data_IF_486860474909
#
_entry.id   IF_486860474909
#
_cell.length_a   1.000
_cell.length_b   1.000
_cell.length_c   1.000
_cell.angle_alpha   90.00
_cell.angle_beta   90.00
_cell.angle_gamma   90.00
#
_symmetry.space_group_name_H-M   'P 1'
#
loop_
_entity.id
_entity.type
_entity.pdbx_description
1 polymer ?
#
# COMPACT_ATOMS: atom_id res chain seq x y z
N UNK A 1 18.41 -20.90 -4.38
CA UNK A 1 17.46 -22.20 -5.13
C UNK A 1 18.15 -22.46 -6.30
N UNK A 2 18.69 -23.80 -6.68
CA UNK A 2 18.70 -23.95 -7.67
C UNK A 2 18.13 -24.08 -8.92
N UNK A 3 16.46 -23.53 -8.72
CA UNK A 3 15.88 -22.70 -9.62
C UNK A 3 15.99 -21.48 -10.14
N UNK A 4 16.66 -20.84 -9.06
CA UNK A 4 17.08 -19.24 -9.95
C UNK A 4 18.82 -19.40 -11.12
N UNK A 5 18.99 -20.25 -10.24
CA UNK A 5 20.51 -20.55 -10.58
C UNK A 5 20.40 -21.56 -12.54
N UNK A 6 20.04 -22.47 -12.15
CA UNK A 6 19.69 -22.79 -13.89
C UNK A 6 18.15 -22.09 -15.01
N UNK A 7 17.51 -21.00 -14.08
CA UNK A 7 16.45 -20.93 -14.80
C UNK A 7 15.28 -21.78 -15.60
N UNK A 8 14.92 -22.97 -14.68
CA UNK A 8 14.22 -23.91 -16.19
C UNK A 8 12.92 -23.69 -16.70
N UNK A 9 13.22 -24.18 -18.28
CA UNK A 9 12.22 -23.28 -18.94
C UNK A 9 10.86 -23.57 -19.09
N UNK A 10 10.88 -24.55 -18.04
CA UNK A 10 9.25 -24.94 -17.49
C UNK A 10 8.77 -24.97 -16.27
N UNK A 11 9.48 -24.37 -15.70
CA UNK A 11 9.61 -24.20 -13.89
C UNK A 11 8.41 -22.65 -14.00
N UNK A 12 7.11 -22.60 -14.04
CA UNK A 12 6.57 -21.27 -13.62
C UNK A 12 6.60 -20.76 -12.70
N UNK A 13 6.31 -21.66 -11.32
CA UNK A 13 6.01 -21.54 -10.15
C UNK A 13 7.31 -20.65 -9.44
N UNK A 14 8.52 -21.13 -9.95
CA UNK A 14 9.96 -20.08 -9.10
C UNK A 14 10.45 -19.35 -10.25
N UNK A 15 9.85 -18.88 -11.21
CA UNK A 15 10.57 -17.72 -12.11
C UNK A 15 10.28 -16.72 -11.54
N UNK A 16 9.96 -15.95 -10.51
CA UNK A 16 9.38 -14.87 -9.80
C UNK A 16 10.43 -14.14 -10.12
N UNK A 17 11.21 -13.75 -10.68
CA UNK A 17 11.61 -12.39 -10.33
C UNK A 17 11.27 -11.03 -10.38
N UNK A 18 10.01 -11.46 -9.99
CA UNK A 18 9.33 -9.72 -10.07
C UNK A 18 9.74 -9.37 -8.58
N UNK A 19 10.36 -7.96 -8.54
CA UNK A 19 10.48 -7.43 -7.44
C UNK A 19 9.15 -7.11 -6.95
N UNK A 20 9.32 -6.51 -5.79
CA UNK A 20 7.95 -6.15 -5.14
C UNK A 20 7.64 -4.71 -5.88
N UNK A 21 6.50 -4.27 -5.55
CA UNK A 21 6.00 -2.97 -6.53
C UNK A 21 6.57 -1.98 -4.59
N UNK A 22 6.65 -0.95 -5.11
CA UNK A 22 7.19 0.36 -4.15
C UNK A 22 6.06 1.48 -4.63
N UNK A 23 5.91 2.33 -3.71
CA UNK A 23 5.20 3.72 -3.93
C UNK A 23 6.28 5.02 -4.26
N UNK A 24 6.43 5.71 -5.23
CA UNK A 24 7.66 6.14 -5.02
C UNK A 24 7.07 7.96 -5.31
N UNK A 25 7.83 8.59 -4.62
CA UNK A 25 7.64 10.26 -4.81
C UNK A 25 9.29 10.39 -5.14
N UNK A 26 9.20 11.25 -6.62
CA UNK A 26 10.51 11.58 -7.46
C UNK A 26 10.98 12.69 -6.36
N UNK A 27 12.94 12.84 -6.69
CA UNK A 27 12.92 13.96 -6.22
C UNK A 27 13.56 15.54 -7.17
N UNK A 28 12.39 15.74 -7.80
CA UNK A 28 11.75 16.69 -8.87
C UNK A 28 11.75 18.10 -8.06
N UNK A 29 11.41 19.05 -8.91
CA UNK A 29 11.50 20.77 -8.28
C UNK A 29 9.19 20.54 -7.90
N UNK A 30 8.97 19.71 -8.82
CA UNK A 30 7.50 19.43 -8.46
C UNK A 30 7.16 18.18 -8.65
N UNK A 31 7.72 17.11 -6.97
CA UNK A 31 7.54 15.90 -7.17
C UNK A 31 6.67 15.11 -7.44
N UNK A 32 6.70 14.05 -7.72
CA UNK A 32 5.42 13.17 -8.21
C UNK A 32 5.42 11.85 -7.66
N UNK A 33 4.45 11.32 -7.42
CA UNK A 33 3.66 10.13 -6.55
C UNK A 33 3.33 8.90 -7.66
N UNK A 34 3.88 7.81 -7.79
CA UNK A 34 3.71 6.66 -8.97
C UNK A 34 4.02 5.11 -8.05
N UNK A 35 3.07 4.28 -8.39
CA UNK A 35 4.03 2.57 -8.16
C UNK A 35 4.98 2.11 -9.01
N UNK A 36 5.99 2.03 -8.73
CA UNK A 36 6.58 0.91 -9.48
C UNK A 36 7.50 -0.35 -9.02
N UNK A 37 7.92 -1.30 -9.56
CA UNK A 37 8.71 -2.44 -9.25
C UNK A 37 10.19 -1.52 -9.32
N UNK A 38 10.57 -0.83 -10.49
CA UNK A 38 12.24 -0.22 -10.11
C UNK A 38 12.29 0.37 -9.61
N UNK A 39 12.90 0.38 -8.60
CA UNK A 39 13.78 1.22 -7.49
C UNK A 39 14.67 2.50 -7.95
N UNK A 40 14.75 3.35 -8.03
CA UNK A 40 15.83 4.38 -7.82
C UNK A 40 16.41 4.93 -6.35
N UNK A 41 17.48 4.97 -6.57
CA UNK A 41 17.98 5.56 -5.04
C UNK A 41 18.42 6.69 -4.80
N UNK A 42 17.79 7.67 -6.25
CA UNK A 42 17.52 8.91 -5.92
C UNK A 42 16.48 9.50 -5.63
N UNK A 43 15.16 8.69 -5.86
CA UNK A 43 13.90 8.92 -5.24
C UNK A 43 13.67 8.36 -3.67
N UNK A 44 12.36 9.00 -3.01
CA UNK A 44 12.19 7.90 -1.58
C UNK A 44 11.18 7.33 -2.43
N UNK A 45 11.16 5.94 -1.98
CA UNK A 45 10.31 4.67 -2.29
C UNK A 45 10.19 3.95 -0.56
N UNK A 46 8.90 3.81 -0.93
CA UNK A 46 7.91 2.95 0.57
C UNK A 46 7.39 1.73 -0.23
N UNK A 47 7.87 1.10 0.85
CA UNK A 47 7.54 -0.30 0.20
C UNK A 47 8.27 -1.45 0.51
N UNK A 48 8.87 -2.58 0.99
CA UNK A 48 7.26 -3.56 -0.66
C UNK A 48 6.15 -3.40 -0.11
N UNK A 49 5.59 -3.25 -1.08
CA UNK A 49 4.31 -3.67 -0.94
C UNK A 49 3.86 -5.25 -1.43
N UNK A 50 3.01 -5.94 -0.93
CA UNK A 50 2.70 -7.48 -1.00
C UNK A 50 2.44 -7.91 -2.50
N UNK A 51 1.58 -6.69 -3.60
CA UNK A 51 1.40 -6.80 -5.20
C UNK A 51 0.75 -5.71 -5.25
N UNK A 52 0.82 -5.26 -6.31
CA UNK A 52 0.81 -3.82 -7.09
C UNK A 52 -1.08 -3.00 -6.73
N UNK A 53 -1.87 -4.06 -7.15
CA UNK A 53 -2.74 -3.80 -6.48
C UNK A 53 -3.04 -2.89 -5.35
N UNK A 54 -2.33 -3.38 -4.16
CA UNK A 54 -2.05 -2.85 -2.62
C UNK A 54 -1.57 -1.30 -3.08
N UNK A 55 0.22 -1.35 -3.11
CA UNK A 55 0.27 -0.22 -3.62
C UNK A 55 -0.55 1.18 -4.42
N UNK A 56 -1.11 0.31 -5.33
CA UNK A 56 -2.06 1.34 -6.44
C UNK A 56 -3.19 2.05 -5.21
N UNK A 57 -4.49 0.67 -4.85
CA UNK A 57 -5.13 1.19 -3.38
C UNK A 57 -4.88 2.44 -2.54
N UNK A 58 -3.23 2.08 -1.66
CA UNK A 58 -2.80 3.13 -0.84
C UNK A 58 -2.80 4.38 -1.39
N UNK A 59 -2.22 4.29 -2.33
CA UNK A 59 -1.53 5.71 -3.54
C UNK A 59 -3.04 6.48 -3.44
N UNK A 60 -4.01 5.67 -4.00
CA UNK A 60 -5.02 6.48 -4.72
C UNK A 60 -6.68 7.05 -3.36
N UNK A 61 -6.08 6.08 -2.42
CA UNK A 61 -6.50 6.66 -1.30
C UNK A 61 -5.92 8.32 -0.68
N UNK A 62 -4.63 8.06 -0.96
CA UNK A 62 -3.93 9.14 -0.09
C UNK A 62 -4.01 10.23 -1.51
N UNK A 63 -4.10 10.01 -2.80
CA UNK A 63 -4.11 11.38 -3.42
C UNK A 63 -5.56 11.79 -3.13
N UNK A 64 -6.48 11.43 -3.11
CA UNK A 64 -7.90 11.54 -2.52
C UNK A 64 -7.82 13.24 -1.22
N UNK A 65 -6.79 12.52 -0.83
CA UNK A 65 -6.22 13.16 0.78
C UNK A 65 -5.27 14.71 0.48
N UNK A 66 -4.02 14.05 -0.51
CA UNK A 66 -2.68 14.73 -0.82
C UNK A 66 -3.03 15.15 -2.02
N UNK A 67 -3.62 15.49 -2.92
CA UNK A 67 -3.72 15.89 -4.56
C UNK A 67 -2.61 16.09 -4.75
N UNK A 68 -1.68 15.05 -4.74
CA UNK A 68 0.03 15.30 -5.17
C UNK A 68 -0.19 14.99 -6.85
N UNK A 69 0.88 15.73 -7.77
CA UNK A 69 0.94 14.95 -9.16
C UNK A 69 0.78 13.62 -8.97
N UNK A 70 0.63 13.24 -10.32
CA UNK A 70 1.02 11.19 -10.64
C UNK A 70 1.26 11.33 -12.27
N UNK A 71 1.26 12.39 -12.81
CA UNK A 71 1.18 12.57 -14.36
C UNK A 71 2.62 12.44 -14.65
N UNK A 72 3.44 11.92 -15.74
CA UNK A 72 4.61 11.80 -16.13
C UNK A 72 5.14 13.11 -16.30
N UNK A 73 6.55 13.62 -16.48
CA UNK A 73 6.75 14.99 -16.75
C UNK A 73 6.43 15.23 -18.11
N UNK A 74 5.98 14.52 -19.44
CA UNK A 74 5.99 15.13 -20.69
C UNK A 74 4.30 14.93 -20.32
N UNK A 75 3.47 14.75 -19.72
CA UNK A 75 2.18 14.93 -19.38
C UNK A 75 2.25 16.68 -18.62
N UNK A 76 2.88 16.86 -18.07
CA UNK A 76 3.36 18.21 -17.00
C UNK A 76 3.29 19.38 -18.15
N UNK A 77 4.49 18.73 -18.97
CA UNK A 77 4.72 19.72 -20.15
C UNK A 77 3.87 20.39 -20.55
N UNK A 78 3.40 19.23 -21.50
CA UNK A 78 2.38 19.47 -22.04
C UNK A 78 1.28 20.54 -21.61
N UNK A 79 0.65 20.57 -19.82
CA UNK A 79 -0.32 20.88 -19.41
C UNK A 79 0.68 22.57 -19.07
N UNK A 80 1.54 22.44 -18.92
CA UNK A 80 2.26 23.69 -18.86
C UNK A 80 2.10 24.55 -20.19
N UNK A 81 2.35 24.14 -20.98
CA UNK A 81 2.14 24.43 -22.47
C UNK A 81 1.10 25.13 -23.03
N UNK A 82 0.13 23.99 -22.25
CA UNK A 82 -1.32 24.55 -23.01
C UNK A 82 -2.49 25.57 -21.88
N UNK A 83 -1.45 26.02 -20.90
CA UNK A 83 -1.75 26.77 -19.72
C UNK A 83 -3.52 26.34 -19.39
N UNK A 84 -3.62 24.82 -19.47
CA UNK A 84 -4.59 24.41 -19.22
C UNK A 84 -4.78 22.94 -18.48
N UNK A 85 -5.52 22.68 -16.89
CA UNK A 85 -4.92 21.94 -16.31
C UNK A 85 -5.98 20.60 -16.68
N UNK A 86 -5.19 19.37 -16.20
CA UNK A 86 -5.57 17.86 -16.60
C UNK A 86 -6.77 17.45 -15.74
N UNK A 87 -7.65 16.38 -16.45
CA UNK A 87 -8.55 15.58 -15.87
C UNK A 87 -8.70 15.70 -14.40
N UNK A 88 -7.18 15.01 -14.22
CA UNK A 88 -6.92 14.50 -12.40
C UNK A 88 -6.81 16.38 -11.32
N UNK A 89 -7.17 17.01 -12.14
CA UNK A 89 -7.97 18.34 -11.33
C UNK A 89 -8.98 18.76 -11.71
N UNK A 90 -9.72 18.31 -12.40
CA UNK A 90 -10.98 18.47 -12.27
C UNK A 90 -12.18 17.64 -11.81
N UNK A 91 -11.05 16.59 -11.18
CA UNK A 91 -11.64 15.39 -10.20
C UNK A 91 -10.58 15.53 -8.62
N UNK A 92 -10.77 16.86 -8.47
CA UNK A 92 -9.64 16.71 -6.90
C UNK A 92 -8.68 15.87 -6.93
N UNK A 93 -7.91 14.93 -8.07
CA UNK A 93 -6.84 14.31 -7.70
C UNK A 93 -5.67 14.79 -8.09
N UNK A 94 -5.19 16.03 -8.02
CA UNK A 94 -4.31 17.16 -8.42
C UNK A 94 -4.28 18.22 -7.94
N UNK A 95 -3.47 19.13 -7.58
CA UNK A 95 -3.37 20.53 -7.12
C UNK A 95 -3.37 21.20 -8.26
N UNK A 96 -2.84 21.09 -9.16
CA UNK A 96 -2.53 21.84 -10.58
C UNK A 96 -1.33 22.24 -10.47
N UNK A 97 0.03 22.01 -10.24
CA UNK A 97 1.34 22.56 -10.15
C UNK A 97 1.59 23.07 -11.84
N UNK A 98 1.08 22.46 -12.93
CA UNK A 98 1.34 22.20 -13.83
C UNK A 98 0.97 23.96 -14.40
N UNK A 99 -0.29 24.22 -13.90
CA UNK A 99 -0.65 25.59 -14.64
C UNK A 99 -0.83 26.77 -13.26
N UNK A 100 0.07 26.44 -12.12
CA UNK A 100 0.48 27.57 -11.09
C UNK A 100 -1.11 27.23 -10.15
N UNK A 101 -1.76 26.82 -9.88
CA UNK A 101 -3.12 26.74 -9.55
C UNK A 101 -2.58 26.25 -7.70
N UNK A 102 -1.29 26.24 -7.20
CA UNK A 102 -0.85 25.24 -6.38
C UNK A 102 0.44 26.40 -6.14
N UNK A 103 1.05 26.69 -4.85
CA UNK A 103 2.31 27.67 -4.87
C UNK A 103 2.97 26.31 -4.25
N UNK A 104 4.68 26.60 -4.24
CA UNK A 104 5.39 25.54 -3.95
C UNK A 104 5.15 25.33 -2.57
N UNK A 105 5.31 26.03 -1.21
CA UNK A 105 5.41 25.87 -0.47
C UNK A 105 4.02 24.67 -0.24
N UNK A 106 2.82 24.99 -0.51
CA UNK A 106 1.87 24.38 -0.09
C UNK A 106 1.77 22.95 -0.44
N UNK A 107 1.96 23.36 -1.73
CA UNK A 107 2.86 21.51 -2.09
C UNK A 107 3.86 20.53 -1.87
N UNK A 108 4.39 21.57 -0.87
CA UNK A 108 5.33 20.68 -0.32
C UNK A 108 5.05 20.26 0.72
N UNK A 109 4.17 20.79 1.62
CA UNK A 109 3.50 20.84 2.43
C UNK A 109 2.77 18.92 2.11
N UNK A 110 2.04 19.17 1.19
CA UNK A 110 0.59 18.20 0.70
C UNK A 110 2.33 16.95 0.44
N UNK A 111 3.48 16.97 -0.28
CA UNK A 111 4.28 15.91 0.01
C UNK A 111 4.76 15.34 1.06
N UNK A 112 5.17 16.69 2.03
CA UNK A 112 5.55 16.04 2.85
C UNK A 112 4.52 15.03 4.05
N UNK A 113 3.14 15.89 3.92
CA UNK A 113 2.18 14.62 4.69
C UNK A 113 1.69 13.26 4.14
N UNK A 114 2.27 13.36 2.92
CA UNK A 114 2.20 12.00 1.96
C UNK A 114 3.49 10.81 2.79
N UNK A 115 4.69 11.75 2.99
CA UNK A 115 5.71 10.69 3.33
C UNK A 115 6.17 10.45 4.77
N UNK A 116 5.11 11.76 5.62
CA UNK A 116 5.13 11.39 6.85
C UNK A 116 3.88 10.17 7.09
N UNK A 117 2.64 9.84 6.29
CA UNK A 117 2.08 9.50 6.02
C UNK A 117 2.76 7.57 5.83
N UNK A 118 3.76 7.43 4.89
CA UNK A 118 4.13 6.52 4.63
C UNK A 118 5.46 5.90 5.89
N UNK A 119 5.62 6.90 6.24
CA UNK A 119 6.94 6.86 7.44
C UNK A 119 6.03 6.04 8.70
N UNK A 120 4.62 5.96 8.73
CA UNK A 120 3.91 5.85 10.29
C UNK A 120 3.96 6.85 11.06
N UNK A 121 4.10 7.89 10.75
CA UNK A 121 3.97 9.02 11.73
C UNK A 121 3.31 10.31 11.31
N UNK A 122 1.56 9.51 11.11
CA UNK A 122 0.09 10.02 10.76
C UNK A 122 -0.11 10.52 11.35
N UNK A 123 -0.45 9.60 12.60
CA UNK A 123 -1.41 10.08 13.92
C UNK A 123 -1.31 11.53 14.41
N UNK A 124 -0.54 12.51 14.23
CA UNK A 124 -0.52 14.18 14.59
C UNK A 124 -1.73 14.16 13.95
N UNK A 125 -1.31 14.13 12.39
CA UNK A 125 -2.29 15.00 11.23
C UNK A 125 -3.89 14.23 11.71
N UNK A 126 -3.85 12.70 11.58
CA UNK A 126 -4.90 12.18 12.33
C UNK A 126 -6.08 12.85 13.21
N UNK A 127 -5.46 13.02 14.39
CA UNK A 127 -5.60 13.63 15.55
C UNK A 127 -6.46 15.01 15.33
N UNK A 128 -5.53 15.32 14.37
CA UNK A 128 -5.90 17.14 14.15
C UNK A 128 -7.63 17.15 12.90
N UNK A 129 -6.95 16.02 12.80
CA UNK A 129 -8.32 15.91 11.51
C UNK A 129 -9.69 15.81 12.70
N UNK A 130 -10.01 14.12 13.07
CA UNK A 130 -10.56 14.45 14.63
C UNK A 130 -11.07 15.09 15.04
N UNK A 131 -10.47 16.29 15.99
CA UNK A 131 -10.62 17.63 16.02
C UNK A 131 -11.08 18.91 15.50
N UNK A 132 -10.87 18.96 13.56
CA UNK A 132 -11.71 19.11 13.31
C UNK A 132 -12.79 19.12 13.39
N UNK A 133 -13.17 17.89 12.91
CA UNK A 133 -14.33 17.48 12.40
C UNK A 133 -15.52 17.20 13.46
N UNK A 134 -15.03 17.05 15.10
CA UNK A 134 -15.94 17.35 16.29
C UNK A 134 -16.43 18.43 16.34
N UNK A 135 -14.97 19.88 16.04
CA UNK A 135 -15.82 21.15 16.13
C UNK A 135 -16.70 21.40 14.65
N UNK A 136 -16.25 21.09 13.94
CA UNK A 136 -17.55 21.44 12.94
C UNK A 136 -18.93 20.70 12.79
N UNK A 137 -18.89 19.41 13.86
CA UNK A 137 -20.14 19.02 13.93
C UNK A 137 -20.67 19.45 15.23
N UNK A 138 -20.29 19.96 16.15
CA UNK A 138 -20.26 20.57 17.26
C UNK A 138 -21.09 22.57 16.60
N UNK A 139 -20.75 22.61 15.92
CA UNK A 139 -21.34 24.06 15.22
C UNK A 139 -22.68 23.53 14.01
N UNK A 140 -23.25 21.97 14.18
CA UNK A 140 -23.73 21.60 13.06
C UNK A 140 -23.38 21.99 11.48
N UNK A 141 -22.73 22.42 11.62
CA UNK A 141 -21.56 22.01 9.97
C UNK A 141 -21.58 20.83 9.62
N UNK A 142 -22.56 19.86 9.54
CA UNK A 142 -22.68 18.56 8.91
C UNK A 142 -21.86 18.19 7.90
N UNK A 143 -21.98 18.84 6.82
CA UNK A 143 -21.58 18.93 5.33
C UNK A 143 -19.87 18.07 5.41
N UNK A 144 -19.44 19.72 6.56
CA UNK A 144 -17.88 19.77 6.88
C UNK A 144 -17.38 18.62 7.58
N UNK A 145 -18.12 18.28 8.72
CA UNK A 145 -17.88 17.51 9.46
C UNK A 145 -17.76 15.98 8.55
N UNK A 146 -19.08 15.87 7.51
CA UNK A 146 -18.96 14.54 6.87
C UNK A 146 -17.50 14.79 5.67
N UNK A 147 -17.46 15.13 5.01
CA UNK A 147 -16.04 15.65 4.23
C UNK A 147 -14.85 15.32 4.72
N UNK A 148 -14.12 15.55 6.10
CA UNK A 148 -13.53 15.14 6.99
C UNK A 148 -13.42 13.64 7.51
N UNK A 149 -14.68 13.38 7.82
CA UNK A 149 -14.74 11.42 8.32
C UNK A 149 -14.65 10.91 6.66
N UNK A 150 -14.65 11.61 5.76
CA UNK A 150 -14.44 10.68 4.46
C UNK A 150 -12.92 10.63 4.38
N UNK A 151 -12.10 12.04 4.42
CA UNK A 151 -11.00 11.53 4.16
C UNK A 151 -10.43 10.73 5.74
N UNK A 152 -10.38 10.78 6.81
CA UNK A 152 -10.04 9.93 7.70
C UNK A 152 -10.51 7.91 7.55
N UNK A 153 -11.82 8.12 7.00
CA UNK A 153 -11.66 6.77 6.25
C UNK A 153 -10.74 6.50 5.10
N UNK A 154 -10.60 7.10 4.45
CA UNK A 154 -9.42 7.29 3.15
C UNK A 154 -8.05 6.81 3.84
N UNK A 155 -7.63 7.36 5.07
CA UNK A 155 -6.25 7.33 5.74
C UNK A 155 -6.17 5.68 6.91
N UNK A 156 -7.32 5.47 7.09
CA UNK A 156 -7.88 3.98 7.72
C UNK A 156 -7.60 3.23 6.70
N UNK A 157 -7.96 3.27 5.09
CA UNK A 157 -7.92 1.85 4.72
C UNK A 157 -6.40 2.48 3.72
N UNK A 158 -5.83 3.11 3.86
CA UNK A 158 -4.35 3.14 2.88
C UNK A 158 -3.60 2.88 4.24
N UNK A 159 -3.74 3.09 5.66
CA UNK A 159 -3.44 2.72 6.72
C UNK A 159 -3.27 0.62 6.72
N UNK A 160 -4.54 0.22 6.41
CA UNK A 160 -4.79 -1.45 6.68
C UNK A 160 -3.92 -2.05 5.35
N UNK A 161 -3.77 -1.49 4.38
CA UNK A 161 -2.60 -1.75 2.83
C UNK A 161 -1.42 -1.84 3.28
N UNK A 162 -1.28 -0.96 4.13
CA UNK A 162 0.23 -0.37 4.57
C UNK A 162 0.97 -1.11 6.27
N UNK A 163 0.14 -1.50 6.50
CA UNK A 163 0.14 -2.56 7.61
C UNK A 163 1.17 -4.08 7.84
N UNK A 164 0.93 -4.60 6.44
CA UNK A 164 1.71 -5.36 6.15
C UNK A 164 3.56 -5.22 5.50
N UNK A 165 3.69 -4.05 6.28
CA UNK A 165 5.00 -4.08 6.15
C UNK A 165 5.86 -3.71 7.78
N UNK A 166 6.40 -4.79 8.26
CA UNK A 166 7.16 -5.04 9.53
C UNK A 166 8.38 -3.97 9.31
N UNK A 167 8.65 -2.41 10.27
CA UNK A 167 9.47 -2.01 10.00
C UNK A 167 11.02 -2.22 10.90
N UNK A 168 10.94 -3.83 11.17
CA UNK A 168 11.96 -4.56 12.06
C UNK A 168 12.56 -5.22 10.85
N UNK A 169 13.61 -5.63 11.09
CA UNK A 169 14.43 -6.65 10.20
C UNK A 169 14.13 -8.46 10.55
N UNK A 170 12.89 -8.28 11.00
CA UNK A 170 12.20 -9.87 11.73
C UNK A 170 11.94 -11.01 10.49
N UNK A 171 12.21 -12.37 11.22
CA UNK A 171 11.76 -13.09 10.41
C UNK A 171 10.71 -13.75 10.76
N UNK A 172 9.66 -13.52 10.26
CA UNK A 172 8.24 -14.16 10.42
C UNK A 172 7.32 -14.36 9.54
N UNK A 173 6.36 -15.79 10.14
CA UNK A 173 5.62 -16.04 9.12
C UNK A 173 3.81 -15.98 9.69
N UNK A 174 3.58 -15.20 8.70
CA UNK A 174 2.24 -14.83 9.58
C UNK A 174 1.02 -15.90 8.54
N UNK A 175 0.42 -16.34 9.47
CA UNK A 175 -0.66 -17.32 8.87
C UNK A 175 -2.17 -16.61 8.84
N UNK A 176 -2.76 -16.87 8.34
CA UNK A 176 -4.12 -15.89 8.36
C UNK A 176 -5.17 -17.62 7.72
N UNK A 177 -6.10 -17.70 8.07
CA UNK A 177 -7.46 -18.95 7.96
C UNK A 177 -8.52 -17.75 8.04
N UNK A 178 -9.06 -18.17 6.83
CA UNK A 178 -10.39 -17.33 6.49
C UNK A 178 -11.62 -18.72 6.48
N UNK A 179 -12.10 -18.74 7.34
CA UNK A 179 -13.52 -19.96 7.40
C UNK A 179 -14.94 -19.57 6.97
N UNK A 180 -15.06 -19.64 5.31
CA UNK A 180 -16.26 -19.59 4.56
C UNK A 180 -17.29 -20.82 4.64
N UNK A 181 -18.14 -20.49 3.85
CA UNK A 181 -19.47 -21.53 4.06
C UNK A 181 -19.43 -22.94 3.65
N UNK A 182 -18.58 -22.55 2.41
CA UNK A 182 -17.63 -23.65 1.36
C UNK A 182 -16.34 -23.88 0.95
N UNK A 183 -15.62 -23.51 1.70
CA UNK A 183 -14.11 -22.90 1.66
C UNK A 183 -13.39 -22.73 3.06
N UNK A 184 -12.40 -23.70 3.16
CA UNK A 184 -11.29 -22.88 3.89
C UNK A 184 -9.92 -22.52 3.57
N UNK A 185 -9.64 -21.53 3.58
CA UNK A 185 -8.52 -20.75 2.70
C UNK A 185 -7.53 -20.48 3.93
N UNK A 186 -6.18 -21.02 3.98
CA UNK A 186 -5.17 -20.88 4.74
C UNK A 186 -4.11 -19.91 4.06
N UNK A 187 -3.81 -18.79 4.08
CA UNK A 187 -2.79 -18.03 3.72
C UNK A 187 -1.38 -17.79 4.40
N UNK A 188 -0.39 -17.99 4.05
CA UNK A 188 0.84 -18.11 5.17
C UNK A 188 1.52 -16.90 4.33
N UNK A 189 2.05 -15.74 4.64
CA UNK A 189 3.19 -14.64 4.75
C UNK A 189 4.14 -15.10 4.95
N UNK A 190 5.69 -15.03 4.38
CA UNK A 190 6.60 -15.53 4.51
C UNK A 190 7.11 -14.29 4.33
N UNK A 191 7.63 -13.86 5.78
CA UNK A 191 8.42 -12.37 6.14
C UNK A 191 10.03 -12.70 6.12
N UNK A 192 11.12 -12.13 5.26
CA UNK A 192 12.01 -12.15 6.13
C UNK A 192 12.75 -10.82 6.25
N UNK A 193 13.57 -10.78 7.22
CA UNK A 193 14.34 -9.05 6.65
C UNK A 193 13.33 -7.95 6.84
N UNK A 194 12.12 -8.50 7.36
CA UNK A 194 11.18 -7.24 7.09
C UNK A 194 10.42 -6.91 5.88
N UNK A 195 10.53 -8.08 5.19
CA UNK A 195 10.18 -8.21 3.64
C UNK A 195 9.36 -9.34 3.23
N UNK A 196 8.13 -9.18 2.70
CA UNK A 196 7.60 -10.36 2.06
C UNK A 196 8.29 -10.63 1.24
N UNK A 197 8.46 -11.92 1.63
CA UNK A 197 9.44 -12.91 0.78
C UNK A 197 8.83 -14.07 -0.40
N UNK A 198 7.79 -14.46 0.52
CA UNK A 198 6.47 -15.29 -0.53
C UNK A 198 5.16 -15.48 -0.04
N UNK A 199 4.03 -16.15 -0.85
CA UNK A 199 3.11 -16.07 0.04
C UNK A 199 2.36 -17.60 -0.67
N UNK A 200 1.73 -18.52 0.37
CA UNK A 200 1.43 -19.63 0.31
C UNK A 200 -0.20 -19.75 0.56
N UNK A 201 -1.01 -20.39 -0.39
CA UNK A 201 -2.43 -20.15 -0.36
C UNK A 201 -2.29 -21.84 -0.48
N UNK A 202 -3.68 -22.41 0.51
CA UNK A 202 -4.13 -23.23 0.33
C UNK A 202 -5.53 -23.64 0.47
N UNK A 203 -6.23 -23.95 -0.15
CA UNK A 203 -7.79 -24.20 0.06
C UNK A 203 -8.08 -25.63 0.18
N UNK A 204 -8.74 -25.67 1.25
CA UNK A 204 -9.42 -27.14 1.38
C UNK A 204 -11.28 -26.97 1.36
N UNK A 205 -11.64 -28.26 1.05
CA UNK A 205 -12.93 -28.13 1.22
C UNK A 205 -13.73 -28.11 2.91
N UNK A 206 -14.72 -28.10 2.69
CA UNK A 206 -15.47 -26.90 4.25
C UNK A 206 -15.58 -28.82 4.72
N UNK A 207 -14.94 -29.05 5.61
CA UNK A 207 -15.10 -29.67 6.92
C UNK A 207 -15.77 -28.76 8.38
N UNK A 208 -16.04 -29.82 8.79
CA UNK A 208 -17.12 -29.37 9.98
C UNK A 208 -16.02 -28.60 10.98
N UNK A 209 -16.36 -27.61 11.40
CA UNK A 209 -15.49 -26.46 11.91
C UNK A 209 -15.09 -27.26 13.41
N UNK A 210 -15.73 -28.56 14.08
CA UNK A 210 -14.82 -29.54 14.92
C UNK A 210 -13.97 -29.89 14.43
N UNK A 211 -14.11 -30.54 13.65
CA UNK A 211 -13.01 -31.35 12.68
C UNK A 211 -11.66 -30.84 12.27
N UNK A 212 -12.25 -29.26 12.23
CA UNK A 212 -11.02 -28.15 11.64
C UNK A 212 -10.05 -27.83 12.78
N UNK A 213 -10.39 -27.83 13.84
CA UNK A 213 -9.19 -27.52 14.72
C UNK A 213 -8.25 -28.97 14.81
N UNK A 214 -8.85 -29.97 15.02
CA UNK A 214 -7.81 -31.17 15.04
C UNK A 214 -6.57 -31.27 13.74
N UNK A 215 -7.14 -30.98 12.45
CA UNK A 215 -6.43 -30.83 10.90
C UNK A 215 -5.44 -29.75 11.31
N UNK A 216 -6.01 -28.67 11.64
CA UNK A 216 -5.20 -27.11 11.52
C UNK A 216 -3.27 -27.34 12.08
N UNK A 217 -2.95 -28.43 12.58
CA UNK A 217 -1.71 -28.63 13.22
C UNK A 217 -1.09 -29.39 12.28
N UNK A 218 -1.62 -30.54 11.46
CA UNK A 218 -0.99 -31.32 9.93
C UNK A 218 -1.17 -30.58 8.65
N UNK A 219 -2.05 -29.39 9.16
CA UNK A 219 -2.06 -28.17 7.73
C UNK A 219 -0.81 -27.35 7.49
N UNK A 220 -0.73 -26.87 9.46
CA UNK A 220 0.52 -26.15 9.38
C UNK A 220 2.03 -26.61 9.20
N UNK A 221 2.31 -28.00 9.44
CA UNK A 221 2.94 -29.00 9.23
C UNK A 221 3.76 -29.39 7.71
N UNK A 222 2.27 -29.65 7.06
CA UNK A 222 2.52 -29.82 5.50
C UNK A 222 3.13 -28.50 4.96
N UNK A 223 2.37 -27.45 5.57
CA UNK A 223 2.62 -26.07 4.88
C UNK A 223 4.60 -25.30 5.22
N UNK A 224 5.07 -25.90 5.98
CA UNK A 224 6.36 -25.89 6.41
C UNK A 224 7.30 -27.05 5.76
N UNK A 225 6.80 -27.80 5.85
CA UNK A 225 7.91 -29.36 4.92
C UNK A 225 8.31 -29.21 3.74
N UNK A 226 7.74 -27.85 3.07
CA UNK A 226 7.85 -27.49 1.77
C UNK A 226 8.33 -26.39 1.57
N UNK A 227 8.18 -25.48 3.13
CA UNK A 227 8.73 -24.12 2.89
C UNK A 227 9.83 -24.14 4.26
N UNK A 228 10.87 -23.40 4.23
CA UNK A 228 11.79 -23.72 5.81
C UNK A 228 10.76 -22.30 6.56
N UNK A 229 10.39 -22.63 7.75
CA UNK A 229 10.00 -21.81 8.74
C UNK A 229 11.02 -20.64 9.29
N UNK A 230 10.22 -19.70 9.54
CA UNK A 230 10.89 -18.53 9.94
C UNK A 230 11.90 -18.93 11.44
N UNK A 231 12.44 -18.37 12.22
CA UNK A 231 12.62 -18.58 13.55
C UNK A 231 11.52 -18.22 14.29
N UNK A 232 10.51 -17.21 14.01
CA UNK A 232 9.11 -16.98 14.29
C UNK A 232 8.23 -16.84 14.07
N UNK A 233 6.91 -17.83 14.20
CA UNK A 233 5.51 -18.04 13.44
C UNK A 233 4.88 -17.27 14.36
#
# INVERSE_FOLDING_TARGET
SFIQEYKPKYNIQFKDDKSYPYVTITNEEWPRAFVTRNINKQNLNFGPFPFIGAAKRSLDHLINIFPVRTCTKNTFDRHKKLNKPCLLYEIDKCSGPCVDLINKDDYQGLIDNLKDFYKGNSDSYINKKVDEMKFHSDKHEFEEANKIKKTLSHLENARINQTLMTSNDKNVDVIGIDIGRYDVVLSCLLIRNGRIVGEVKNNFEPMDVQEYENYLPQIIINLFEKNMPSNEV
#
